data_IF_034661516013
#
_entry.id   IF_034661516013
#
_cell.length_a   1.000
_cell.length_b   1.000
_cell.length_c   1.000
_cell.angle_alpha   90.00
_cell.angle_beta   90.00
_cell.angle_gamma   90.00
#
_symmetry.space_group_name_H-M   'P 1'
#
loop_
_entity.id
_entity.type
_entity.pdbx_description
1 polymer ?
#
# COMPACT_ATOMS: atom_id res chain seq x y z
N UNK A 1 -3.81 -31.39 -22.28
CA UNK A 1 -4.02 -29.91 -21.67
C UNK A 1 -2.18 -29.92 -21.43
N UNK A 2 -1.02 -29.16 -22.03
CA UNK A 2 0.42 -29.32 -20.81
C UNK A 2 0.16 -28.57 -19.71
N UNK A 3 0.73 -28.70 -18.62
CA UNK A 3 0.76 -28.42 -16.90
C UNK A 3 1.85 -27.85 -16.92
N UNK A 4 1.49 -26.70 -16.36
CA UNK A 4 2.92 -26.15 -15.24
C UNK A 4 2.57 -26.36 -13.94
N UNK A 5 3.83 -26.28 -12.73
CA UNK A 5 3.50 -26.70 -11.85
C UNK A 5 4.71 -26.01 -11.39
N UNK A 6 4.20 -25.33 -10.28
CA UNK A 6 5.67 -24.39 -9.37
C UNK A 6 6.54 -25.44 -8.15
N UNK A 7 7.54 -25.30 -8.43
CA UNK A 7 8.52 -26.74 -7.62
C UNK A 7 9.11 -25.78 -6.60
N UNK A 8 9.47 -24.61 -6.55
CA UNK A 8 9.97 -23.99 -5.45
C UNK A 8 9.54 -22.73 -5.49
N UNK A 9 9.98 -21.93 -4.57
CA UNK A 9 9.93 -20.23 -4.33
C UNK A 9 11.24 -20.11 -3.71
N UNK A 10 12.26 -18.93 -4.31
CA UNK A 10 13.49 -18.71 -3.94
C UNK A 10 13.53 -16.81 -3.11
N UNK A 11 13.70 -16.43 -2.21
CA UNK A 11 13.30 -15.41 -1.53
C UNK A 11 14.81 -14.48 -2.60
N UNK A 12 15.82 -15.16 -2.68
CA UNK A 12 16.93 -14.14 -3.19
C UNK A 12 17.95 -15.62 -4.23
N UNK A 13 17.53 -15.66 -5.58
CA UNK A 13 18.08 -16.33 -6.43
C UNK A 13 19.60 -16.27 -6.62
N UNK A 14 20.45 -17.54 -6.71
CA UNK A 14 21.46 -17.00 -7.45
C UNK A 14 21.71 -19.05 -7.77
N UNK A 15 22.70 -18.64 -8.97
CA UNK A 15 23.24 -19.88 -9.61
C UNK A 15 24.52 -20.15 -9.24
N UNK A 16 24.78 -20.95 -8.18
CA UNK A 16 26.42 -21.21 -8.26
C UNK A 16 26.71 -22.55 -9.10
N UNK A 17 27.75 -22.92 -8.99
CA UNK A 17 28.49 -23.84 -9.93
C UNK A 17 29.01 -25.30 -8.47
N UNK A 18 28.74 -26.17 -8.36
CA UNK A 18 29.27 -27.18 -7.61
C UNK A 18 28.88 -28.16 -8.49
N UNK A 19 30.11 -29.45 -8.72
CA UNK A 19 31.04 -30.00 -9.00
C UNK A 19 30.67 -30.08 -11.00
N UNK A 20 30.78 -29.19 -11.31
CA UNK A 20 30.36 -28.94 -12.35
C UNK A 20 29.11 -28.27 -12.93
N UNK A 21 28.04 -28.55 -12.40
CA UNK A 21 26.81 -28.20 -12.44
C UNK A 21 26.37 -27.23 -12.20
N UNK A 22 25.54 -26.26 -12.74
CA UNK A 22 24.62 -24.83 -12.18
C UNK A 22 23.83 -25.35 -11.16
N UNK A 23 23.63 -25.06 -10.23
CA UNK A 23 23.06 -25.57 -8.92
C UNK A 23 21.73 -23.78 -8.67
N UNK A 24 20.77 -24.41 -8.51
CA UNK A 24 20.32 -22.68 -8.13
C UNK A 24 20.07 -22.68 -6.55
N UNK A 25 20.41 -21.86 -5.79
CA UNK A 25 20.14 -21.86 -4.20
C UNK A 25 19.81 -20.56 -4.03
N UNK A 26 19.11 -20.08 -2.62
CA UNK A 26 18.57 -19.37 -1.81
C UNK A 26 20.07 -18.40 -1.05
N UNK A 27 20.71 -17.60 -1.48
CA UNK A 27 21.62 -16.93 -1.23
C UNK A 27 21.59 -16.21 0.27
N UNK A 28 22.00 -16.67 1.18
CA UNK A 28 21.81 -16.07 3.06
C UNK A 28 22.73 -14.23 2.88
N UNK A 29 23.42 -14.07 1.68
CA UNK A 29 23.60 -12.44 1.86
C UNK A 29 22.63 -11.78 1.90
N UNK A 30 23.05 -10.16 2.11
CA UNK A 30 21.58 -9.35 1.84
C UNK A 30 21.57 -9.06 0.50
N UNK A 31 20.08 -8.95 -0.16
CA UNK A 31 19.84 -9.45 -1.25
C UNK A 31 18.43 -9.78 -1.56
N UNK A 32 17.87 -9.07 -2.55
CA UNK A 32 16.32 -9.90 -2.96
C UNK A 32 16.05 -9.95 -4.79
N UNK A 33 16.26 -11.14 -4.71
CA UNK A 33 16.08 -11.27 -5.90
C UNK A 33 15.36 -12.89 -6.42
N UNK A 34 13.91 -12.51 -6.24
CA UNK A 34 12.77 -13.64 -6.02
C UNK A 34 12.37 -14.01 -7.21
N UNK A 35 12.62 -15.79 -7.43
CA UNK A 35 12.26 -16.49 -8.41
C UNK A 35 11.17 -17.73 -7.57
N UNK A 36 10.28 -17.81 -9.07
CA UNK A 36 9.85 -19.39 -9.23
C UNK A 36 10.43 -19.87 -10.22
N UNK A 37 10.69 -21.73 -9.35
CA UNK A 37 11.13 -22.64 -10.34
C UNK A 37 10.03 -23.41 -10.68
N UNK A 38 10.02 -23.58 -12.12
CA UNK A 38 8.59 -24.18 -12.36
C UNK A 38 8.82 -25.76 -13.21
N UNK A 39 8.28 -26.52 -13.35
CA UNK A 39 8.06 -27.35 -14.58
C UNK A 39 6.83 -27.50 -15.00
N UNK A 40 7.53 -27.66 -16.62
CA UNK A 40 6.18 -27.67 -17.61
C UNK A 40 6.58 -28.96 -17.82
N UNK A 41 5.34 -29.88 -18.25
CA UNK A 41 4.97 -30.81 -19.03
C UNK A 41 4.40 -30.66 -19.95
N UNK A 42 4.81 -30.67 -21.01
CA UNK A 42 4.52 -31.25 -22.54
C UNK A 42 3.56 -32.24 -22.42
N UNK A 43 2.90 -32.42 -23.77
CA UNK A 43 1.78 -33.31 -23.87
C UNK A 43 2.49 -34.61 -24.55
N UNK A 44 3.80 -34.44 -24.67
CA UNK A 44 5.15 -35.52 -25.37
C UNK A 44 5.77 -36.08 -24.59
N UNK A 45 4.92 -35.54 -23.00
CA UNK A 45 5.99 -36.53 -22.07
C UNK A 45 6.88 -35.57 -21.86
N UNK A 46 7.67 -34.79 -22.60
CA UNK A 46 8.40 -34.21 -22.16
C UNK A 46 8.36 -32.92 -21.00
N UNK A 47 9.57 -32.48 -19.87
CA UNK A 47 9.51 -32.07 -18.71
C UNK A 47 10.57 -30.94 -19.06
N UNK A 48 10.53 -29.71 -18.64
CA UNK A 48 11.34 -28.43 -18.61
C UNK A 48 11.16 -28.03 -17.50
N UNK A 49 12.33 -27.33 -17.25
CA UNK A 49 12.71 -26.42 -16.06
C UNK A 49 12.57 -25.36 -16.73
N UNK A 50 11.95 -23.98 -15.77
CA UNK A 50 12.19 -22.49 -16.53
C UNK A 50 12.41 -21.86 -14.77
N UNK A 51 13.10 -20.66 -15.15
CA UNK A 51 12.78 -19.49 -13.75
C UNK A 51 11.95 -19.08 -14.16
N UNK A 52 10.93 -18.57 -13.22
CA UNK A 52 10.15 -17.24 -13.49
C UNK A 52 10.54 -16.48 -12.51
N UNK A 53 11.61 -14.89 -12.87
CA UNK A 53 11.68 -13.75 -12.11
C UNK A 53 10.45 -12.65 -11.97
N UNK A 54 10.56 -12.10 -10.53
CA UNK A 54 9.42 -11.18 -10.25
C UNK A 54 9.66 -9.81 -10.95
N UNK A 55 10.71 -9.63 -11.00
CA UNK A 55 11.74 -8.44 -11.85
C UNK A 55 11.81 -8.49 -13.43
N UNK A 56 12.44 -9.77 -13.43
CA UNK A 56 13.02 -9.82 -14.77
C UNK A 56 12.23 -10.79 -16.18
N UNK A 57 11.03 -10.51 -16.57
CA UNK A 57 9.96 -10.70 -17.98
C UNK A 57 11.18 -11.38 -18.68
N UNK A 58 10.74 -12.55 -18.72
CA UNK A 58 11.84 -13.03 -20.72
C UNK A 58 12.49 -13.76 -20.28
N UNK A 59 13.47 -13.68 -18.90
CA UNK A 59 14.56 -14.56 -19.08
C UNK A 59 14.77 -15.94 -19.15
N UNK A 60 14.28 -16.07 -20.22
CA UNK A 60 14.63 -17.55 -20.82
C UNK A 60 15.96 -17.81 -21.87
N UNK A 61 16.47 -19.06 -21.75
CA UNK A 61 17.11 -19.24 -22.64
C UNK A 61 17.03 -19.50 -24.09
N UNK A 62 18.15 -19.25 -25.11
CA UNK A 62 17.94 -19.91 -26.27
C UNK A 62 17.47 -21.15 -26.66
N UNK A 63 17.15 -22.29 -26.22
CA UNK A 63 16.46 -23.41 -26.06
C UNK A 63 15.26 -23.14 -25.67
N UNK A 64 14.54 -22.48 -24.65
CA UNK A 64 13.63 -22.56 -23.75
C UNK A 64 12.00 -21.64 -25.03
N UNK A 65 11.31 -22.96 -25.43
CA UNK A 65 10.16 -22.43 -25.66
C UNK A 65 9.13 -21.46 -25.56
N UNK A 66 8.82 -21.50 -24.07
CA UNK A 66 8.13 -20.35 -23.20
C UNK A 66 8.67 -19.41 -22.73
N UNK A 67 7.78 -18.16 -23.16
CA UNK A 67 8.28 -16.92 -22.22
C UNK A 67 7.39 -16.92 -21.25
N UNK A 68 7.75 -16.88 -19.88
CA UNK A 68 7.30 -16.67 -18.65
C UNK A 68 7.44 -15.52 -18.11
N UNK A 69 6.16 -14.46 -18.00
CA UNK A 69 6.34 -13.78 -16.86
C UNK A 69 5.83 -13.67 -15.75
N UNK A 70 6.22 -12.82 -14.42
CA UNK A 70 5.11 -12.83 -13.20
C UNK A 70 4.78 -11.62 -13.24
N UNK A 71 3.60 -11.17 -13.10
CA UNK A 71 2.37 -10.12 -12.80
C UNK A 71 1.90 -10.79 -11.65
N UNK A 72 2.46 -9.00 -10.79
CA UNK A 72 1.84 -9.28 -9.38
C UNK A 72 0.49 -8.78 -9.67
N UNK A 73 -0.76 -8.99 -8.89
CA UNK A 73 -1.60 -8.65 -9.18
C UNK A 73 -2.04 -8.43 -7.09
N UNK A 74 -1.90 -7.35 -6.61
CA UNK A 74 -1.86 -6.55 -5.29
C UNK A 74 -3.41 -5.97 -5.28
N UNK A 75 -3.72 -6.54 -4.36
CA UNK A 75 -5.44 -6.31 -4.04
C UNK A 75 -5.03 -5.25 -3.08
N UNK A 76 -4.41 -5.03 -1.81
CA UNK A 76 -4.36 -3.67 -1.05
C UNK A 76 -2.93 -3.48 -0.35
N UNK A 77 -2.62 -2.81 0.10
CA UNK A 77 -1.56 -2.37 0.66
C UNK A 77 -1.30 -2.05 2.27
N UNK A 78 -1.15 -2.40 2.80
CA UNK A 78 -0.88 -2.58 4.36
C UNK A 78 0.24 -1.53 4.89
N UNK A 79 0.22 -0.94 6.64
CA UNK A 79 1.24 -0.57 6.89
C UNK A 79 1.11 -0.51 8.35
N UNK A 80 1.37 -1.32 9.00
CA UNK A 80 1.75 -1.32 10.61
C UNK A 80 2.23 -0.32 11.02
N UNK A 81 1.76 0.35 11.81
CA UNK A 81 1.94 1.65 12.74
C UNK A 81 1.75 1.78 14.22
N UNK A 82 2.78 2.02 14.92
CA UNK A 82 3.05 2.48 16.18
C UNK A 82 3.08 3.88 16.30
N UNK A 83 2.48 4.22 17.39
CA UNK A 83 3.03 5.51 18.42
C UNK A 83 3.58 5.31 19.27
N UNK A 84 4.92 5.87 19.42
CA UNK A 84 5.47 5.12 20.82
C UNK A 84 5.70 6.56 21.71
N UNK A 85 5.19 7.10 23.12
CA UNK A 85 5.37 7.92 23.80
C UNK A 85 5.92 7.50 24.93
N UNK A 86 7.28 7.88 25.82
CA UNK A 86 7.94 7.48 26.36
C UNK A 86 8.27 6.31 26.84
N UNK A 87 8.79 5.82 25.81
CA UNK A 87 9.13 4.64 25.10
C UNK A 87 7.98 2.83 25.29
N UNK A 88 6.86 4.08 25.67
CA UNK A 88 5.33 2.23 25.14
C UNK A 88 4.63 3.22 23.84
N UNK A 89 4.19 1.84 23.64
CA UNK A 89 3.28 2.08 22.54
C UNK A 89 1.61 2.46 22.65
N UNK A 90 1.46 3.61 22.84
CA UNK A 90 0.38 4.46 23.24
C UNK A 90 -0.47 4.52 21.75
N UNK A 91 -0.63 3.99 20.90
CA UNK A 91 -1.26 3.64 20.02
C UNK A 91 -0.52 2.35 18.50
N UNK A 92 -1.77 1.99 18.04
CA UNK A 92 -1.37 0.75 17.04
C UNK A 92 -2.43 0.56 15.90
N UNK A 93 -2.39 0.23 14.51
CA UNK A 93 -2.94 0.24 13.61
C UNK A 93 -2.50 0.03 12.33
N UNK A 94 -2.82 -1.08 11.95
CA UNK A 94 -2.89 -1.35 10.36
C UNK A 94 -3.43 -0.38 9.72
N UNK A 95 -2.79 0.42 8.80
CA UNK A 95 -3.33 1.60 8.00
C UNK A 95 -3.73 0.72 6.62
N UNK A 96 -4.65 1.28 5.63
CA UNK A 96 -5.11 0.74 4.17
C UNK A 96 -5.12 2.54 4.00
N UNK A 97 -5.05 2.36 2.63
CA UNK A 97 -5.76 3.37 1.66
C UNK A 97 -6.70 4.05 2.06
N UNK A 98 -6.99 5.56 2.37
CA UNK A 98 -8.21 6.13 2.87
C UNK A 98 -8.65 5.25 4.29
N UNK A 99 -7.50 4.90 4.92
CA UNK A 99 -7.84 4.30 6.31
C UNK A 99 -6.68 4.43 7.16
N UNK A 100 -7.03 5.98 7.62
CA UNK A 100 -5.74 6.42 8.54
C UNK A 100 -5.52 5.99 9.58
N UNK A 101 -4.64 6.46 10.39
CA UNK A 101 -4.51 5.89 12.10
C UNK A 101 -4.45 7.62 12.29
N UNK A 102 -5.65 7.96 13.54
CA UNK A 102 -5.62 8.97 13.99
C UNK A 102 -5.54 9.19 15.05
N UNK A 103 -4.44 9.83 15.90
CA UNK A 103 -3.84 10.27 16.91
C UNK A 103 -3.22 12.10 17.42
N UNK A 104 -3.73 12.20 19.05
CA UNK A 104 -3.44 13.49 18.99
C UNK A 104 -3.21 14.82 18.38
N UNK A 105 -4.91 14.65 17.54
CA UNK A 105 -5.35 15.65 16.62
C UNK A 105 -3.82 15.33 15.37
N UNK A 106 -3.60 14.51 14.59
CA UNK A 106 -2.66 14.21 13.62
C UNK A 106 -3.60 12.94 13.24
N UNK A 107 -3.39 13.06 11.69
CA UNK A 107 -4.09 11.80 10.65
C UNK A 107 -2.76 11.46 10.31
N UNK A 108 -2.58 9.93 9.83
CA UNK A 108 -1.73 9.49 9.36
C UNK A 108 -1.72 8.31 8.40
N UNK A 109 -1.87 9.14 6.98
CA UNK A 109 -1.79 7.84 5.92
C UNK A 109 -0.73 7.76 4.51
N UNK A 110 -0.98 6.36 4.96
CA UNK A 110 -0.27 5.85 3.49
C UNK A 110 0.02 6.65 2.27
N UNK A 111 0.31 7.53 2.09
CA UNK A 111 0.53 8.61 0.83
C UNK A 111 1.21 7.89 -0.37
N UNK A 112 2.33 6.72 -0.45
CA UNK A 112 2.54 6.34 -1.59
C UNK A 112 3.61 4.69 -0.93
N UNK A 113 3.80 4.22 -1.59
CA UNK A 113 5.03 2.65 -1.43
C UNK A 113 5.56 2.34 -2.59
N UNK A 114 6.31 1.22 -2.48
CA UNK A 114 7.19 1.20 -3.37
C UNK A 114 6.46 -0.10 -4.09
N UNK A 115 5.95 0.62 -5.39
CA UNK A 115 5.30 -0.16 -6.43
C UNK A 115 5.96 -1.36 -7.44
N UNK A 116 7.11 -1.74 -7.03
CA UNK A 116 7.97 -2.31 -7.52
C UNK A 116 8.02 -3.81 -7.05
N UNK A 117 8.90 -3.70 -5.43
CA UNK A 117 9.29 -4.51 -4.75
C UNK A 117 8.66 -4.32 -3.15
N UNK A 118 7.78 -3.13 -2.51
CA UNK A 118 7.07 -3.19 -1.85
C UNK A 118 7.92 -2.87 -0.74
N UNK A 119 9.44 -2.52 -0.94
CA UNK A 119 10.00 -2.48 0.41
C UNK A 119 10.06 -1.21 1.32
N UNK A 120 8.96 -0.28 0.90
CA UNK A 120 9.09 0.82 2.21
C UNK A 120 7.58 1.08 1.65
N UNK A 121 7.16 2.16 3.09
CA UNK A 121 5.58 2.62 2.33
C UNK A 121 6.07 4.57 2.95
N UNK A 122 5.04 5.18 2.16
CA UNK A 122 5.68 6.54 2.62
C UNK A 122 4.25 7.19 3.33
N UNK A 123 4.87 7.60 4.67
CA UNK A 123 3.68 8.02 5.17
C UNK A 123 3.63 9.62 5.54
N UNK A 124 2.13 9.90 5.07
CA UNK A 124 1.70 11.51 5.56
C UNK A 124 1.30 11.61 6.60
N UNK A 125 1.70 13.11 7.25
CA UNK A 125 1.28 12.99 8.49
C UNK A 125 0.59 14.34 8.63
N UNK A 126 -0.54 14.91 8.86
CA UNK A 126 -1.70 16.10 8.51
C UNK A 126 -2.27 16.78 10.12
N UNK A 127 -2.15 17.52 10.23
CA UNK A 127 -2.84 18.13 11.68
C UNK A 127 -4.09 18.68 11.21
N UNK A 128 -5.14 18.30 12.65
CA UNK A 128 -6.30 18.67 12.33
C UNK A 128 -6.67 20.02 13.33
N UNK A 129 -5.93 20.68 13.58
CA UNK A 129 -5.67 21.53 15.25
C UNK A 129 -6.46 22.39 13.97
N UNK A 130 -6.46 22.85 13.03
CA UNK A 130 -6.58 24.21 11.86
C UNK A 130 -8.40 24.23 11.95
N UNK A 131 -8.89 22.73 11.75
CA UNK A 131 -10.45 22.64 12.01
C UNK A 131 -11.23 23.65 12.59
N UNK A 132 -10.93 23.65 14.06
CA UNK A 132 -11.91 24.41 14.83
C UNK A 132 -11.58 25.57 14.52
N UNK A 133 -10.94 26.48 14.25
CA UNK A 133 -10.54 28.04 13.46
C UNK A 133 -12.07 27.96 12.04
N UNK A 134 -11.73 26.97 10.99
CA UNK A 134 -12.67 26.83 9.81
C UNK A 134 -14.01 26.80 10.30
N UNK A 135 -14.31 25.62 11.46
CA UNK A 135 -15.82 25.72 11.30
C UNK A 135 -15.95 26.81 12.47
N UNK A 136 -15.54 27.70 13.25
CA UNK A 136 -15.88 28.91 14.20
C UNK A 136 -15.99 29.82 12.80
N UNK A 137 -15.10 29.83 11.52
CA UNK A 137 -15.80 30.43 10.72
C UNK A 137 -17.42 30.92 9.75
N UNK A 138 -17.46 28.91 9.61
CA UNK A 138 -18.62 28.69 9.29
C UNK A 138 -19.70 29.08 10.12
N UNK A 139 -19.55 28.98 11.61
CA UNK A 139 -20.93 29.34 12.76
C UNK A 139 -21.24 30.50 12.25
N UNK A 140 -19.88 31.98 12.49
CA UNK A 140 -20.67 33.22 12.23
C UNK A 140 -21.20 33.58 10.93
N UNK A 141 -20.26 32.85 9.98
CA UNK A 141 -21.42 33.45 8.98
C UNK A 141 -22.66 32.57 8.97
N UNK A 142 -23.16 31.26 8.86
CA UNK A 142 -24.34 30.70 9.34
C UNK A 142 -25.12 31.71 10.14
N UNK A 143 -24.40 32.44 11.56
CA UNK A 143 -25.17 33.46 12.81
C UNK A 143 -25.98 34.31 12.14
N UNK A 144 -24.60 35.23 11.42
CA UNK A 144 -24.76 36.08 10.77
C UNK A 144 -26.08 36.16 9.33
N UNK A 145 -26.30 35.61 8.58
CA UNK A 145 -27.26 35.44 8.05
C UNK A 145 -28.77 35.04 8.88
N UNK A 146 -28.72 34.39 9.68
CA UNK A 146 -29.67 34.33 10.61
C UNK A 146 -30.27 35.44 11.53
N UNK A 147 -29.53 36.24 11.89
CA UNK A 147 -29.44 37.51 12.34
C UNK A 147 -29.85 38.11 11.52
N UNK A 148 -29.37 38.47 10.13
CA UNK A 148 -29.87 39.37 9.37
C UNK A 148 -31.72 38.97 8.63
N UNK A 149 -31.71 38.15 8.60
CA UNK A 149 -33.34 37.49 7.94
C UNK A 149 -34.50 37.11 9.07
N UNK A 150 -34.13 37.15 10.33
CA UNK A 150 -35.14 36.22 11.25
C UNK A 150 -34.56 37.49 12.25
N UNK A 151 -33.70 37.58 12.97
CA UNK A 151 -33.45 38.08 14.40
C UNK A 151 -33.96 39.66 14.14
N UNK A 152 -33.15 40.04 13.04
CA UNK A 152 -33.57 41.72 12.82
C UNK A 152 -34.97 42.28 12.46
N UNK A 153 -35.81 41.24 11.62
CA UNK A 153 -37.26 41.31 11.27
C UNK A 153 -38.31 41.11 12.56
N UNK A 154 -37.44 40.72 13.30
CA UNK A 154 -38.57 40.10 14.56
C UNK A 154 -38.47 40.93 15.63
N UNK A 155 -37.15 41.59 15.97
CA UNK A 155 -37.14 42.75 16.94
C UNK A 155 -37.80 44.33 16.21
N UNK A 156 -37.62 44.37 14.76
CA UNK A 156 -38.58 45.55 13.91
C UNK A 156 -39.85 45.18 14.42
N UNK A 157 -40.50 43.82 14.24
CA UNK A 157 -41.84 43.88 14.50
C UNK A 157 -42.32 43.76 16.21
N UNK A 158 -41.37 43.83 16.90
CA UNK A 158 -42.78 43.70 18.24
C UNK A 158 -41.74 45.47 18.55
N UNK A 159 -40.50 46.30 18.00
CA UNK A 159 -40.90 47.69 17.91
C UNK A 159 -42.18 48.63 17.34
N UNK A 160 -42.95 47.94 16.27
CA UNK A 160 -44.14 48.52 15.88
C UNK A 160 -45.45 48.27 16.56
N UNK A 161 -45.12 47.05 17.53
CA UNK A 161 -46.31 47.07 18.40
C UNK A 161 -46.46 47.76 19.65
N UNK A 162 -45.34 48.45 20.39
CA UNK A 162 -44.96 49.43 21.28
C UNK A 162 -44.93 50.85 21.45
N UNK A 163 -45.89 50.97 20.34
CA UNK A 163 -46.52 52.29 20.06
C UNK A 163 -48.03 52.47 19.80
#
# INVERSE_FOLDING_TARGET
TGTVKIIKAYENFKIGMQEGNSVPFDDPSPGSNPALEVQIAELGGQTSTQYVFERFPGHSHDRDKFLLSYHRVISDYISELQIIEDGKVVAEKDIEVNHPLRFGGYHFYQSSYDDKAGQYTVLQVVSDTGLYVVYAGYWMLCSGVIWHMWIRHIFSRFKAKST
#
